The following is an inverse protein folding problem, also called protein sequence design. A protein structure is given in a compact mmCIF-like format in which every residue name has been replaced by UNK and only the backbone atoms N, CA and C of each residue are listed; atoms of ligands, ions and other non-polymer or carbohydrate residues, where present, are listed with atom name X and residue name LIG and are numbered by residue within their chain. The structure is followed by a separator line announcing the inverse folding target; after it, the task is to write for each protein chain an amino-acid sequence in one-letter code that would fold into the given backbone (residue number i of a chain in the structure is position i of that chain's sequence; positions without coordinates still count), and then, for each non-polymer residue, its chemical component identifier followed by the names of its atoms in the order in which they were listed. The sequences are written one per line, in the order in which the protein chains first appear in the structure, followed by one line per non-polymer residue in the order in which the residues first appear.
data_IF_201109840944
#
_entry.id   IF_201109840944
#
_cell.length_a   1.000
_cell.length_b   1.000
_cell.length_c   1.000
_cell.angle_alpha   90.00
_cell.angle_beta   90.00
_cell.angle_gamma   90.00
#
_symmetry.space_group_name_H-M   'P 1'
#
loop_
_entity.id
_entity.type
_entity.pdbx_description
1 polymer ?
#
# COMPACT_ATOMS: atom_id res chain seq x y z
N UNK A 1 -24.15 26.25 -14.92
CA UNK A 1 -23.08 25.92 -15.14
C UNK A 1 -22.96 24.39 -15.23
N UNK A 2 -22.77 23.69 -16.32
CA UNK A 2 -22.84 21.94 -16.60
C UNK A 2 -22.08 21.33 -16.41
N UNK A 3 -22.37 20.92 -15.37
CA UNK A 3 -21.06 20.13 -14.42
C UNK A 3 -20.42 18.80 -15.68
N UNK A 4 -19.16 19.41 -15.55
CA UNK A 4 -18.16 18.19 -16.43
C UNK A 4 -18.16 16.72 -15.97
N UNK A 5 -19.20 15.76 -16.45
CA UNK A 5 -19.01 14.73 -16.19
C UNK A 5 -17.22 14.20 -16.51
N UNK A 6 -16.32 14.49 -15.58
CA UNK A 6 -14.87 14.18 -15.36
C UNK A 6 -15.32 12.77 -15.46
N UNK A 7 -14.84 11.70 -16.58
CA UNK A 7 -14.71 10.72 -17.13
C UNK A 7 -13.87 10.41 -15.51
N UNK A 8 -14.51 9.62 -15.09
CA UNK A 8 -13.77 9.14 -13.60
C UNK A 8 -12.50 7.89 -14.12
N UNK A 9 -11.20 8.72 -14.01
CA UNK A 9 -10.25 7.50 -14.83
C UNK A 9 -10.01 6.39 -12.87
N UNK A 10 -10.21 5.73 -13.66
CA UNK A 10 -10.45 4.55 -12.77
C UNK A 10 -8.75 4.38 -12.66
N UNK A 11 -8.77 4.64 -11.00
CA UNK A 11 -6.81 3.86 -10.85
C UNK A 11 -6.63 2.73 -10.96
N UNK A 12 -7.49 1.71 -10.51
CA UNK A 12 -7.40 0.45 -10.90
C UNK A 12 -7.16 -0.02 -12.64
N UNK A 13 -7.40 0.88 -13.83
CA UNK A 13 -7.23 0.71 -15.01
C UNK A 13 -5.77 1.20 -15.38
N UNK A 14 -5.13 2.01 -14.02
CA UNK A 14 -3.55 2.71 -14.35
C UNK A 14 -3.57 4.17 -15.01
N UNK A 15 -2.62 4.43 -14.31
CA UNK A 15 -2.81 6.39 -14.43
C UNK A 15 -1.87 6.14 -15.70
N UNK A 16 -2.28 7.54 -16.63
CA UNK A 16 -1.66 7.59 -17.94
C UNK A 16 -0.49 8.36 -17.21
N UNK A 17 0.78 8.65 -17.86
CA UNK A 17 2.01 10.12 -17.88
C UNK A 17 1.54 10.97 -17.42
N UNK A 18 0.84 11.89 -17.45
CA UNK A 18 0.72 12.96 -17.17
C UNK A 18 0.10 13.24 -15.66
N UNK A 19 -0.69 12.08 -15.59
CA UNK A 19 -0.45 11.82 -13.20
C UNK A 19 0.31 12.18 -12.70
N UNK A 20 1.76 11.23 -13.65
CA UNK A 20 3.06 10.95 -12.87
C UNK A 20 3.95 12.13 -12.71
N UNK A 21 3.78 12.96 -14.19
CA UNK A 21 4.07 14.10 -13.95
C UNK A 21 3.98 15.72 -13.40
N UNK A 22 2.74 15.68 -13.26
CA UNK A 22 1.94 16.63 -12.34
C UNK A 22 1.70 16.17 -11.06
N UNK A 23 1.21 15.26 -10.75
CA UNK A 23 1.14 14.50 -9.00
C UNK A 23 2.67 14.44 -8.80
N UNK A 24 3.91 13.87 -9.66
CA UNK A 24 5.02 13.65 -8.80
C UNK A 24 6.26 14.85 -9.30
N UNK A 25 6.08 15.73 -9.68
CA UNK A 25 6.93 16.58 -10.31
C UNK A 25 8.04 16.82 -9.46
N UNK A 26 7.62 16.88 -8.09
CA UNK A 26 8.67 16.80 -6.78
C UNK A 26 8.42 15.88 -5.94
N UNK A 27 9.05 14.47 -6.21
CA UNK A 27 9.38 13.45 -5.14
C UNK A 27 9.34 13.52 -3.96
N UNK A 28 10.10 14.46 -3.58
CA UNK A 28 10.95 14.54 -2.41
C UNK A 28 9.95 15.24 -1.06
N UNK A 29 8.99 15.84 -1.39
CA UNK A 29 7.91 16.07 -0.98
C UNK A 29 6.68 15.57 -0.89
N UNK A 30 6.31 14.42 -1.07
CA UNK A 30 5.75 13.26 -1.11
C UNK A 30 5.88 12.10 -0.42
N UNK A 31 4.66 12.22 0.74
CA UNK A 31 4.74 10.89 1.82
C UNK A 31 5.28 10.07 0.91
N UNK A 32 6.09 8.68 2.05
CA UNK A 32 6.34 7.79 1.35
C UNK A 32 7.06 7.82 0.16
N UNK A 33 7.61 8.68 -0.35
CA UNK A 33 8.84 9.26 -1.54
C UNK A 33 9.49 9.92 -1.18
N UNK A 34 9.47 10.47 -0.39
CA UNK A 34 10.78 11.28 0.36
C UNK A 34 11.09 11.20 1.32
N UNK A 35 10.16 10.59 2.42
CA UNK A 35 10.85 10.18 3.68
C UNK A 35 10.50 8.20 3.65
N UNK A 36 11.30 7.50 2.75
CA UNK A 36 11.02 6.10 2.05
C UNK A 36 11.65 5.35 3.76
N UNK A 37 13.00 5.98 3.77
CA UNK A 37 13.84 5.29 4.58
C UNK A 37 13.32 4.97 5.91
N UNK A 38 13.15 6.77 6.34
CA UNK A 38 11.73 6.57 7.87
C UNK A 38 10.91 5.68 7.93
N UNK A 39 10.29 5.32 6.80
CA UNK A 39 9.19 4.18 7.33
C UNK A 39 9.44 3.37 7.00
N UNK A 40 10.78 2.59 6.19
CA UNK A 40 11.05 1.42 6.29
C UNK A 40 11.35 1.08 7.85
N UNK A 41 12.31 2.15 8.27
CA UNK A 41 13.10 1.73 9.30
C UNK A 41 11.87 1.59 10.55
N UNK A 42 10.91 2.72 10.82
CA UNK A 42 9.62 2.61 11.66
C UNK A 42 8.88 1.26 11.48
N UNK A 43 8.70 0.48 10.41
CA UNK A 43 8.73 -0.63 10.48
C UNK A 43 9.59 -1.89 11.11
N UNK A 44 10.82 -1.49 10.29
CA UNK A 44 11.50 -2.11 11.23
C UNK A 44 12.14 -2.78 12.71
N UNK A 45 11.64 -1.77 13.18
CA UNK A 45 12.38 -1.45 14.56
C UNK A 45 10.81 -1.79 15.29
N UNK A 46 9.63 -1.71 14.63
CA UNK A 46 8.22 -2.03 15.39
C UNK A 46 8.62 -3.35 15.25
N UNK A 47 8.67 -4.33 14.31
CA UNK A 47 8.71 -5.82 14.01
C UNK A 47 10.15 -6.08 14.83
N UNK A 48 11.34 -5.62 14.84
CA UNK A 48 12.29 -6.04 15.94
C UNK A 48 11.77 -6.02 16.83
N UNK A 49 11.37 -4.74 18.19
CA UNK A 49 10.91 -5.08 19.20
C UNK A 49 9.77 -6.15 19.50
N UNK A 50 8.92 -6.83 18.68
CA UNK A 50 8.67 -8.17 18.97
C UNK A 50 8.90 -9.27 18.02
N UNK A 51 10.41 -9.34 17.94
CA UNK A 51 11.13 -10.44 17.48
C UNK A 51 10.35 -11.54 16.15
N UNK A 52 9.53 -10.13 15.72
CA UNK A 52 9.23 -10.53 14.11
C UNK A 52 9.84 -10.48 12.83
N UNK A 53 10.17 -11.89 12.00
CA UNK A 53 10.55 -11.64 10.91
C UNK A 53 10.18 -11.39 9.71
N UNK A 54 10.74 -10.41 8.76
CA UNK A 54 9.65 -10.02 7.75
C UNK A 54 10.73 -10.90 6.75
N UNK A 55 10.40 -12.58 5.81
CA UNK A 55 10.53 -13.31 4.59
C UNK A 55 9.94 -13.31 3.86
N UNK A 56 9.06 -12.20 3.73
CA UNK A 56 8.34 -12.24 2.46
C UNK A 56 6.85 -10.72 2.56
N UNK A 57 7.42 -10.06 1.36
CA UNK A 57 7.02 -9.02 1.38
C UNK A 57 5.97 -8.95 -0.04
N UNK A 58 4.65 -8.32 -0.21
CA UNK A 58 3.70 -7.88 -1.29
C UNK A 58 3.49 -6.29 -1.17
N UNK A 59 3.57 -5.69 -2.15
CA UNK A 59 3.55 -4.25 -2.70
C UNK A 59 2.16 -3.94 -3.31
N UNK A 60 1.31 -3.44 -3.04
CA UNK A 60 -0.47 -3.26 -3.62
C UNK A 60 -0.68 -2.22 -4.46
N UNK A 61 0.22 -1.60 -4.86
CA UNK A 61 0.67 -0.75 -6.08
C UNK A 61 1.99 -0.08 -5.34
N UNK A 62 3.36 -0.24 -6.01
CA UNK A 62 4.48 0.21 -5.67
C UNK A 62 4.71 1.53 -6.63
N UNK A 63 3.95 2.37 -7.56
CA UNK A 63 4.25 3.51 -8.05
C UNK A 63 5.73 3.56 -8.68
N UNK A 64 6.28 4.33 -8.15
CA UNK A 64 7.81 4.99 -8.28
C UNK A 64 8.68 3.52 -7.98
N UNK A 65 7.71 2.90 -7.09
CA UNK A 65 8.96 1.48 -6.59
C UNK A 65 9.64 2.22 -5.73
N UNK A 66 10.27 3.53 -5.16
CA UNK A 66 10.65 4.01 -4.16
C UNK A 66 10.90 3.30 -2.74
N UNK A 67 9.36 3.19 -2.07
CA UNK A 67 9.26 2.36 -1.07
C UNK A 67 9.41 1.17 -0.92
N UNK A 68 8.89 0.43 -1.70
CA UNK A 68 9.36 -1.08 -2.02
C UNK A 68 10.32 -1.50 -2.53
N UNK A 69 11.18 -0.77 -2.90
CA UNK A 69 12.46 -0.99 -3.03
C UNK A 69 13.59 -0.51 -1.34
N UNK A 70 13.09 0.46 -0.67
CA UNK A 70 13.83 0.72 0.25
C UNK A 70 13.48 -0.79 1.34
N UNK A 71 12.21 -1.02 1.65
CA UNK A 71 11.17 -1.92 2.17
C UNK A 71 12.34 -3.42 1.75
N UNK A 72 12.50 -3.42 0.74
CA UNK A 72 13.41 -4.76 -0.08
C UNK A 72 14.62 -4.60 0.35
N UNK A 73 15.59 -3.65 0.76
CA UNK A 73 16.66 -3.47 1.14
C UNK A 73 16.72 -3.32 2.33
N UNK A 74 16.06 -3.10 3.01
CA UNK A 74 15.61 -3.21 4.59
C UNK A 74 15.49 -4.19 5.21
N UNK A 75 14.43 -4.98 5.14
CA UNK A 75 14.10 -6.41 5.19
C UNK A 75 14.43 -7.62 4.96
N UNK A 76 15.69 -7.38 3.43
CA UNK A 76 15.84 -8.40 2.67
C UNK A 76 15.04 -9.72 2.59
N UNK A 77 14.10 -9.58 2.27
CA UNK A 77 12.97 -10.99 2.42
C UNK A 77 13.21 -11.75 1.35
N UNK A 78 13.13 -13.13 1.56
CA UNK A 78 13.63 -14.10 1.02
C UNK A 78 12.28 -13.85 -0.55
N UNK A 79 11.05 -13.81 0.13
CA UNK A 79 10.12 -13.61 -1.45
C UNK A 79 9.72 -12.28 -1.68
N UNK A 80 9.49 -11.47 -2.53
CA UNK A 80 8.47 -10.38 -2.94
C UNK A 80 8.00 -10.39 -4.05
N UNK A 81 7.01 -9.76 -3.72
CA UNK A 81 5.98 -9.70 -4.99
C UNK A 81 5.08 -8.22 -5.26
N UNK A 82 5.49 -7.36 -6.09
CA UNK A 82 5.32 -5.62 -6.59
C UNK A 82 3.55 -6.01 -7.51
N UNK A 83 3.04 -5.05 -7.21
CA UNK A 83 1.89 -4.79 -8.58
C UNK A 83 1.44 -3.17 -8.92
N UNK A 84 1.54 -3.06 -9.84
CA UNK A 84 1.29 -1.38 -10.14
C UNK A 84 0.49 -1.86 -11.77
N UNK A 85 -0.88 -0.74 -11.89
CA UNK A 85 -1.43 -1.10 -12.86
C UNK A 85 -1.27 -0.29 -14.08
N UNK A 86 0.13 1.42 -13.87
CA UNK A 86 0.66 1.64 -15.17
C UNK A 86 1.84 1.33 -15.63
N UNK A 87 1.43 0.75 -17.14
CA UNK A 87 2.50 0.22 -17.97
C UNK A 87 3.32 0.93 -18.11
N UNK A 88 2.94 2.23 -18.01
CA UNK A 88 3.94 3.43 -17.89
C UNK A 88 5.09 3.36 -17.04
N UNK A 89 4.61 3.36 -16.03
CA UNK A 89 5.55 3.46 -14.26
C UNK A 89 5.77 2.16 -14.18
N UNK A 90 5.35 1.07 -15.00
CA UNK A 90 6.24 -0.41 -14.37
C UNK A 90 6.85 -0.54 -14.94
N UNK A 91 7.45 -0.29 -16.79
CA UNK A 91 8.37 -0.02 -17.31
C UNK A 91 9.75 0.68 -17.01
N UNK A 92 9.01 2.21 -16.77
CA UNK A 92 10.10 3.20 -16.06
C UNK A 92 10.48 2.12 -14.57
N UNK A 93 10.07 1.53 -13.54
CA UNK A 93 10.91 0.59 -12.56
C UNK A 93 11.59 0.01 -12.91
N UNK A 94 10.85 -1.29 -13.93
CA UNK A 94 11.30 -2.32 -14.73
C UNK A 94 12.67 -1.91 -15.37
N UNK A 95 12.76 -0.85 -15.62
CA UNK A 95 13.90 -0.74 -17.06
C UNK A 95 15.06 0.19 -16.43
N UNK A 96 14.64 1.33 -15.30
CA UNK A 96 15.42 2.75 -15.25
C UNK A 96 15.69 2.29 -13.65
N UNK A 97 14.60 2.22 -12.80
CA UNK A 97 14.93 2.43 -11.21
C UNK A 97 16.16 1.45 -10.95
N UNK A 98 15.37 -0.22 -11.48
CA UNK A 98 15.19 -1.35 -10.75
C UNK A 98 14.95 -1.61 -9.56
N UNK A 99 14.74 -1.94 -9.25
CA UNK A 99 14.03 -2.78 -7.57
C UNK A 99 15.56 -3.67 -7.46
N UNK A 100 16.69 -2.45 -6.73
CA UNK A 100 17.81 -3.26 -6.52
C UNK A 100 17.45 -4.32 -5.22
N UNK A 101 17.48 -6.06 -6.04
CA UNK A 101 17.39 -6.56 -5.18
C UNK A 101 19.07 -7.54 -5.39
N UNK A 102 19.28 -7.97 -4.31
CA UNK A 102 20.44 -9.01 -3.82
C UNK A 102 19.92 -10.14 -4.58
N UNK A 103 20.82 -11.43 -4.58
CA UNK A 103 20.66 -12.49 -5.76
C UNK A 103 19.56 -13.38 -4.58
N UNK A 104 19.86 -12.99 -3.65
CA UNK A 104 18.84 -14.16 -2.65
C UNK A 104 16.95 -13.86 -2.50
N UNK A 105 16.69 -12.26 -3.09
CA UNK A 105 15.53 -12.18 -3.13
C UNK A 105 15.08 -12.90 -3.88
N UNK A 106 13.88 -13.67 -4.32
CA UNK A 106 13.01 -14.08 -5.30
C UNK A 106 11.92 -12.73 -5.70
N UNK A 107 11.80 -11.97 -6.45
CA UNK A 107 11.12 -11.07 -6.49
C UNK A 107 10.05 -11.39 -7.67
N UNK A 108 9.46 -11.32 -7.74
CA UNK A 108 8.26 -11.23 -8.87
C UNK A 108 7.49 -9.61 -8.70
N UNK A 109 7.43 -8.88 -10.33
CA UNK A 109 6.86 -7.71 -10.63
C UNK A 109 5.24 -8.07 -11.64
N UNK A 110 4.51 -7.81 -11.45
CA UNK A 110 3.23 -7.36 -12.79
C UNK A 110 2.60 -6.23 -12.96
N UNK A 111 2.08 -6.04 -13.87
CA UNK A 111 1.72 -4.90 -14.66
C UNK A 111 -0.10 -5.45 -14.56
N UNK A 112 -0.42 -5.18 -13.35
CA UNK A 112 -2.16 -5.76 -12.53
C UNK A 112 -2.49 -4.81 -11.93
N UNK A 113 -4.07 -4.79 -12.18
CA UNK A 113 -4.33 -4.39 -10.67
C UNK A 113 -4.62 -5.12 -9.85
N UNK A 114 -5.22 -4.61 -8.38
CA UNK A 114 -5.53 -4.66 -7.25
C UNK A 114 -6.30 -5.95 -7.03
N UNK A 115 -7.58 -5.85 -7.86
CA UNK A 115 -8.93 -6.88 -8.32
C UNK A 115 -8.35 -8.23 -9.00
N UNK A 116 -7.42 -7.86 -10.01
CA UNK A 116 -7.33 -8.76 -10.69
C UNK A 116 -6.57 -9.86 -9.50
N UNK A 117 -4.97 -8.90 -9.11
CA UNK A 117 -4.34 -9.71 -8.10
C UNK A 117 -5.16 -10.67 -7.97
N UNK A 118 -6.12 -9.73 -6.82
CA UNK A 118 -7.00 -10.59 -5.54
C UNK A 118 -7.59 -11.87 -6.07
N UNK A 119 -8.31 -11.61 -7.19
CA UNK A 119 -8.71 -13.18 -8.46
C UNK A 119 -7.76 -13.63 -8.15
N UNK A 120 -6.50 -13.39 -8.82
CA UNK A 120 -5.60 -14.53 -9.32
C UNK A 120 -4.61 -15.37 -7.55
N UNK A 121 -4.61 -14.65 -6.61
CA UNK A 121 -4.36 -15.23 -5.48
C UNK A 121 -5.29 -16.10 -4.69
N UNK A 122 -6.65 -16.38 -5.09
CA UNK A 122 -7.95 -16.40 -4.69
C UNK A 122 -7.55 -18.33 -4.15
N UNK A 123 -6.62 -18.49 -5.76
CA UNK A 123 -6.76 -20.23 -5.83
C UNK A 123 -5.17 -20.51 -4.97
N UNK A 124 -4.32 -19.71 -4.58
CA UNK A 124 -2.85 -19.76 -4.22
C UNK A 124 -3.34 -19.83 -2.20
N UNK A 125 -2.30 -20.99 -1.60
CA UNK A 125 -1.86 -21.30 -0.24
C UNK A 125 -1.36 -20.18 0.24
N UNK A 126 -0.25 -19.54 -0.65
CA UNK A 126 0.83 -18.45 -0.41
C UNK A 126 0.08 -17.27 0.38
N UNK A 127 1.40 -16.75 1.40
CA UNK A 127 1.18 -16.23 2.21
C UNK A 127 2.29 -15.41 2.36
N UNK A 128 2.00 -13.60 2.71
CA UNK A 128 2.99 -13.05 2.25
C UNK A 128 2.92 -12.59 3.92
N UNK A 129 4.42 -12.12 5.07
CA UNK A 129 4.77 -11.52 6.47
C UNK A 129 4.07 -10.07 6.09
N UNK A 130 4.39 -9.49 5.30
CA UNK A 130 4.11 -7.81 5.37
C UNK A 130 3.96 -7.37 3.78
N UNK A 131 2.63 -7.06 3.54
CA UNK A 131 1.83 -6.37 2.64
C UNK A 131 1.88 -4.69 3.01
N UNK A 132 2.32 -3.96 1.33
CA UNK A 132 2.22 -2.56 1.88
C UNK A 132 1.06 -1.95 0.69
N UNK A 133 0.05 -1.21 1.59
CA UNK A 133 -0.76 -0.53 0.62
C UNK A 133 -0.88 1.25 0.82
N UNK A 134 0.16 1.63 0.82
CA UNK A 134 0.39 3.49 0.90
C UNK A 134 -0.35 4.00 -0.58
N UNK A 135 -1.48 4.93 -0.56
CA UNK A 135 -2.09 5.68 -1.05
C UNK A 135 -2.54 5.01 -2.44
N UNK A 136 -2.78 3.94 -2.00
CA UNK A 136 -3.74 2.84 -3.08
C UNK A 136 -5.04 3.06 -2.81
N UNK A 137 -5.59 3.29 -1.83
CA UNK A 137 -7.15 3.44 -1.65
C UNK A 137 -7.75 4.72 -1.74
N UNK A 138 -7.11 5.69 -1.86
CA UNK A 138 -7.97 6.98 -2.32
C UNK A 138 -8.54 6.82 -4.24
N UNK A 139 -7.94 5.38 -4.18
CA UNK A 139 -8.07 5.52 -6.04
C UNK A 139 -9.22 4.35 -6.36
N UNK A 140 -9.88 3.56 -5.46
CA UNK A 140 -10.23 2.43 -5.52
C UNK A 140 -12.04 2.92 -4.84
N UNK A 141 -13.00 2.37 -5.05
CA UNK A 141 -14.33 2.74 -4.69
C UNK A 141 -14.63 1.81 -3.34
N UNK A 142 -15.64 2.16 -2.88
CA UNK A 142 -16.09 1.42 -1.81
C UNK A 142 -16.11 -0.08 -2.09
N UNK A 143 -16.82 -0.49 -3.06
CA UNK A 143 -17.16 -2.10 -3.71
C UNK A 143 -15.66 -2.67 -3.97
N UNK A 144 -14.79 -1.73 -4.65
CA UNK A 144 -13.27 -2.22 -5.08
C UNK A 144 -12.58 -2.88 -3.67
N UNK A 145 -12.71 -2.03 -3.06
CA UNK A 145 -12.24 -1.76 -1.58
C UNK A 145 -12.63 -2.96 -1.03
N UNK A 146 -14.19 -3.20 -0.80
CA UNK A 146 -14.73 -4.30 0.13
C UNK A 146 -14.46 -5.63 -0.83
N UNK A 147 -14.25 -5.68 -2.46
CA UNK A 147 -13.67 -6.91 -2.89
C UNK A 147 -12.50 -7.37 -2.85
N UNK A 148 -10.99 -6.57 -2.56
CA UNK A 148 -10.39 -7.25 -2.29
C UNK A 148 -9.82 -7.24 -0.82
N UNK A 149 -9.88 -6.20 0.16
CA UNK A 149 -9.57 -6.47 1.47
C UNK A 149 -10.00 -7.56 2.51
N UNK A 150 -10.57 -8.79 2.00
CA UNK A 150 -10.50 -10.34 2.76
C UNK A 150 -9.71 -10.91 1.66
N UNK A 151 -9.62 -10.32 0.52
CA UNK A 151 -7.92 -11.74 -0.10
C UNK A 151 -6.97 -10.92 0.02
N UNK A 152 -6.43 -9.70 0.41
CA UNK A 152 -5.77 -8.85 1.03
C UNK A 152 -5.20 -9.57 2.09
N UNK A 153 -6.14 -9.53 3.59
CA UNK A 153 -6.28 -10.53 4.91
C UNK A 153 -5.85 -11.20 4.80
N UNK A 154 -6.55 -12.52 4.10
CA UNK A 154 -6.27 -13.64 3.81
C UNK A 154 -4.44 -14.31 3.07
N UNK A 155 -3.63 -13.34 2.41
CA UNK A 155 -2.73 -13.30 1.87
C UNK A 155 -1.67 -12.63 2.38
N UNK A 156 -1.71 -12.05 3.45
CA UNK A 156 -1.07 -11.57 4.43
C UNK A 156 -1.14 -11.13 5.58
N UNK A 157 -0.13 -11.15 6.61
CA UNK A 157 -0.45 -11.34 8.18
C UNK A 157 -0.13 -9.79 9.07
N UNK A 158 0.35 -9.04 7.77
CA UNK A 158 0.34 -6.97 8.52
C UNK A 158 0.23 -6.84 6.85
N UNK A 159 -0.58 -5.98 7.16
CA UNK A 159 -0.43 -4.77 6.07
C UNK A 159 -0.11 -3.28 6.59
N UNK A 160 0.82 -2.77 5.75
CA UNK A 160 1.36 -1.46 6.15
C UNK A 160 0.61 -0.59 4.86
N UNK A 161 -0.45 0.17 5.98
CA UNK A 161 -1.55 0.85 5.34
C UNK A 161 -1.49 2.38 5.47
N UNK A 162 -1.59 3.36 4.48
CA UNK A 162 -1.53 4.45 4.17
C UNK A 162 -2.79 4.99 3.57
N UNK A 163 -3.71 6.05 3.74
CA UNK A 163 -4.43 6.88 2.57
C UNK A 163 -5.45 8.17 3.34
N UNK A 164 -4.79 8.92 2.49
CA UNK A 164 -5.56 10.20 3.02
C UNK A 164 -7.18 10.47 3.42
N UNK A 165 -7.47 11.05 4.54
CA UNK A 165 -8.66 11.29 4.29
C UNK A 165 -9.09 12.58 4.25
N UNK A 166 -10.49 12.65 3.99
CA UNK A 166 -10.95 14.37 3.27
C UNK A 166 -10.21 15.53 4.21
N UNK A 167 -10.09 15.49 5.38
CA UNK A 167 -8.85 16.60 6.32
C UNK A 167 -7.98 16.72 5.82
N UNK A 168 -7.16 15.71 5.20
CA UNK A 168 -5.91 15.70 4.90
C UNK A 168 -5.73 16.11 3.75
N UNK A 169 -6.66 15.69 3.02
CA UNK A 169 -6.26 16.17 1.26
C UNK A 169 -7.02 17.71 1.28
N UNK A 170 -8.02 18.07 2.39
CA UNK A 170 -8.77 19.47 2.39
C UNK A 170 -6.73 20.89 2.86
N UNK A 171 -5.97 19.82 3.64
CA UNK A 171 -5.14 20.86 4.13
C UNK A 171 -4.40 20.69 2.59
N UNK A 172 -4.01 19.72 2.07
CA UNK A 172 -2.74 19.49 1.21
C UNK A 172 -3.29 20.77 0.21
N UNK A 173 -4.52 20.68 -0.28
CA UNK A 173 -5.45 21.89 -0.82
C UNK A 173 -4.35 23.32 -0.64
N UNK A 174 -5.37 23.22 0.94
CA UNK A 174 -4.98 24.44 1.29
C UNK A 174 -3.23 24.98 1.58
N UNK A 175 -2.38 24.39 2.62
CA UNK A 175 -1.50 24.68 2.93
C UNK A 175 -0.40 24.42 1.95
N UNK A 176 -0.75 23.42 0.52
CA UNK A 176 0.47 23.19 -0.45
C UNK A 176 -0.17 23.09 -1.60
N UNK A 177 -0.83 23.67 -2.19
CA UNK A 177 -1.69 24.06 -3.30
C UNK A 177 -1.81 22.95 -4.23
N UNK A 178 -1.97 21.41 -3.69
CA UNK A 178 -1.72 20.58 -4.50
C UNK A 178 -3.53 19.71 -4.23
N UNK A 179 -3.36 19.67 -5.44
CA UNK A 179 -5.18 19.01 -5.80
C UNK A 179 -4.94 17.65 -6.39
N UNK A 180 -4.67 16.80 -6.11
CA UNK A 180 -5.38 15.63 -6.22
C UNK A 180 -6.43 15.41 -7.12
N UNK A 181 -6.88 15.13 -8.42
CA UNK A 181 -8.30 15.16 -8.93
C UNK A 181 -8.59 13.84 -8.90
N UNK A 182 -8.15 12.77 -8.66
CA UNK A 182 -8.56 11.41 -8.59
C UNK A 182 -8.83 10.87 -7.16
N UNK A 183 -8.25 11.73 -6.43
CA UNK A 183 -8.33 11.09 -4.84
C UNK A 183 -9.75 11.06 -4.54
N UNK A 184 -10.29 9.99 -4.03
CA UNK A 184 -11.79 9.75 -3.68
C UNK A 184 -11.77 9.97 -2.53
N UNK A 185 -12.45 11.26 -1.65
CA UNK A 185 -12.34 11.79 -0.73
C UNK A 185 -13.26 10.76 0.58
N UNK A 186 -12.97 10.70 1.50
CA UNK A 186 -13.03 9.82 2.40
C UNK A 186 -12.60 10.01 3.73
N UNK A 187 -13.65 9.40 5.09
CA UNK A 187 -13.33 10.21 5.93
C UNK A 187 -12.65 8.99 6.87
N UNK A 188 -12.15 9.47 8.70
CA UNK A 188 -11.67 8.04 9.03
C UNK A 188 -12.54 7.32 9.22
N UNK A 189 -13.58 7.27 9.91
CA UNK A 189 -14.48 6.56 10.35
C UNK A 189 -14.66 5.60 9.15
N UNK A 190 -15.18 6.01 7.78
CA UNK A 190 -15.25 5.36 6.44
C UNK A 190 -14.32 4.28 6.59
N UNK A 191 -12.39 4.61 6.12
CA UNK A 191 -11.92 3.63 6.28
C UNK A 191 -11.58 2.60 7.40
N UNK A 192 -11.80 3.34 8.91
CA UNK A 192 -11.57 2.20 9.56
C UNK A 192 -13.25 1.26 9.64
N UNK A 193 -14.52 1.86 9.21
CA UNK A 193 -15.34 0.26 9.10
C UNK A 193 -15.04 -0.39 8.06
N UNK A 194 -14.48 0.21 6.98
CA UNK A 194 -13.83 -0.88 6.09
C UNK A 194 -12.97 -1.60 6.54
N UNK A 195 -11.68 -1.44 6.98
CA UNK A 195 -10.63 -2.15 7.52
C UNK A 195 -10.87 -3.13 9.05
N UNK A 196 -11.58 -2.71 9.49
CA UNK A 196 -11.94 -3.39 11.00
C UNK A 196 -12.21 -4.68 10.69
N UNK A 197 -13.26 -5.12 9.32
CA UNK A 197 -13.91 -6.18 9.50
C UNK A 197 -12.96 -7.32 9.07
N UNK A 198 -11.91 -6.89 9.04
CA UNK A 198 -10.66 -7.91 8.09
C UNK A 198 -9.33 -7.41 8.91
N UNK A 199 -9.21 -6.49 9.59
CA UNK A 199 -7.71 -6.00 10.11
C UNK A 199 -7.77 -5.51 11.24
N UNK A 200 -6.74 -5.98 12.62
CA UNK A 200 -6.76 -5.02 13.78
C UNK A 200 -5.40 -3.74 13.64
N UNK A 201 -5.89 -3.16 14.34
CA UNK A 201 -4.72 -1.64 14.27
C UNK A 201 -4.00 -2.07 15.14
N UNK A 202 -2.74 -2.00 15.18
CA UNK A 202 -1.88 -2.55 16.00
C UNK A 202 -0.59 -1.50 16.37
N UNK A 203 -0.75 -0.58 15.49
CA UNK A 203 0.17 0.92 15.85
C UNK A 203 -0.26 1.72 14.68
N UNK A 204 0.94 3.09 14.62
CA UNK A 204 0.33 4.24 13.96
C UNK A 204 -0.19 4.05 12.72
N UNK A 205 0.40 3.10 11.29
CA UNK A 205 0.66 2.68 10.52
C UNK A 205 0.38 1.37 9.76
N UNK A 206 0.62 0.15 10.80
CA UNK A 206 0.36 -1.27 10.81
C UNK A 206 -0.49 -1.71 11.32
N UNK A 207 -1.30 -2.82 10.44
CA UNK A 207 -2.49 -3.75 10.70
C UNK A 207 -2.06 -4.92 10.68
N UNK A 208 -2.61 -5.44 11.44
CA UNK A 208 -2.83 -7.06 12.12
C UNK A 208 -4.22 -8.02 11.30
N UNK A 209 -4.03 -9.04 10.45
CA UNK A 209 -4.93 -9.36 9.88
C UNK A 209 -5.74 -10.57 10.79
N UNK A 210 -6.98 -10.21 11.11
CA UNK A 210 -7.71 -11.31 11.92
C UNK A 210 -7.72 -12.88 11.21
N UNK A 211 -6.88 -13.05 10.20
CA UNK A 211 -6.78 -14.46 9.65
C UNK A 211 -5.79 -14.97 9.88
N UNK A 212 -5.14 -14.59 10.18
CA UNK A 212 -3.69 -15.23 10.70
C UNK A 212 -3.29 -15.11 12.77
N UNK A 213 -4.25 -13.96 12.93
CA UNK A 213 -3.86 -13.65 14.51
C UNK A 213 -5.44 -13.48 14.49
N UNK A 214 -5.13 -14.11 16.06
CA UNK A 214 -6.53 -13.29 17.96
C UNK A 214 -5.61 -12.98 19.01
N UNK A 215 -6.41 -12.99 19.59
CA UNK A 215 -5.28 -12.08 21.32
C UNK A 215 -4.32 -13.16 21.42
N UNK A 216 -4.58 -14.56 21.05
CA UNK A 216 -3.73 -16.01 21.46
C UNK A 216 -2.41 -15.80 21.09
N UNK A 217 -2.24 -15.57 19.72
CA UNK A 217 -0.66 -15.98 19.27
C UNK A 217 -0.40 -14.55 18.47
N UNK A 218 -0.98 -13.24 18.87
CA UNK A 218 -0.22 -12.23 17.97
C UNK A 218 0.81 -11.78 18.48
N UNK A 219 2.07 -11.45 17.72
CA UNK A 219 3.52 -11.04 18.36
C UNK A 219 3.41 -9.60 19.17
N UNK A 220 2.01 -9.07 19.06
CA UNK A 220 1.88 -7.31 19.45
C UNK A 220 0.78 -8.02 20.68
N UNK A 221 1.27 -8.07 21.76
CA UNK A 221 0.75 -8.40 23.46
C UNK A 221 0.13 -7.08 23.56
N UNK A 222 0.85 -6.04 23.52
CA UNK A 222 -0.18 -4.77 23.79
C UNK A 222 -1.55 -3.97 23.48
N UNK A 223 -2.12 -4.84 24.41
CA UNK A 223 -3.79 -5.27 23.91
C UNK A 223 -4.38 -3.73 24.20
N UNK A 224 -3.96 -2.79 24.55
CA UNK A 224 -4.51 -1.35 25.11
C UNK A 224 -4.08 -0.49 24.01
N UNK A 225 -2.86 -1.04 22.75
CA UNK A 225 -2.83 -0.34 21.49
C UNK A 225 -3.49 -0.41 20.14
N UNK A 226 -4.78 -1.82 20.69
CA UNK A 226 -5.04 -2.38 19.26
C UNK A 226 -6.68 -2.41 18.96
N UNK A 227 -7.10 -1.59 18.20
CA UNK A 227 -8.57 -0.92 17.62
C UNK A 227 -9.00 -1.52 16.23
#
# INVERSE_FOLDING_TARGET
MKKNKHNIVNGAKGFHPIYWEKNYADPASIDGVGNVREHANYLKYLFELDFFEVESICDFGFGMGLLFREMLATFLPKRAYGIEPSIYMFDIVNSKIKLRVTENINLKIESIDLLTWAKKRAKSQKVFDLGICTSVFQYLSDDEINAVLPMMAKKVKFLYFSAPTNRELDKQIKDLEFFDEYALRRSKTRYHKLLKKHFTFVSGRLLESKVHFDETNSPFTEFIFRF
#
